data_IF_940794295781
#
_entry.id   IF_940794295781
#
_cell.length_a   1.000
_cell.length_b   1.000
_cell.length_c   1.000
_cell.angle_alpha   90.00
_cell.angle_beta   90.00
_cell.angle_gamma   90.00
#
_symmetry.space_group_name_H-M   'P 1'
#
loop_
_entity.id
_entity.type
_entity.pdbx_description
1 polymer ?
#
# COMPACT_ATOMS: atom_id res chain seq x y z
N UNK A 1 -9.98 17.96 33.63
CA UNK A 1 -9.90 18.06 32.77
C UNK A 1 -9.83 18.01 32.16
N UNK A 2 -9.32 17.89 31.76
CA UNK A 2 -9.45 17.59 31.18
C UNK A 2 -8.96 17.60 30.48
N UNK A 3 -8.90 17.79 30.51
CA UNK A 3 -8.79 17.62 29.91
C UNK A 3 -8.88 17.75 29.05
N UNK A 4 -8.91 17.24 29.64
CA UNK A 4 -9.47 17.74 28.49
C UNK A 4 -9.38 17.85 27.75
N UNK A 5 -9.16 17.20 28.20
CA UNK A 5 -9.25 18.24 27.07
C UNK A 5 -9.37 17.44 26.91
N UNK A 6 -9.28 17.96 26.89
CA UNK A 6 -9.55 18.04 26.09
C UNK A 6 -9.76 17.98 25.42
N UNK A 7 -9.22 17.89 25.70
CA UNK A 7 -9.51 17.92 24.99
C UNK A 7 -9.03 17.81 23.89
N UNK A 8 -8.86 17.98 24.52
CA UNK A 8 -8.61 17.77 24.26
C UNK A 8 -8.85 17.51 22.82
N UNK A 9 -8.41 17.59 23.01
CA UNK A 9 -8.81 17.35 22.52
C UNK A 9 -8.99 17.29 21.69
N UNK A 10 -9.25 17.45 21.59
CA UNK A 10 -9.41 18.12 21.15
C UNK A 10 -8.89 17.47 20.50
N UNK A 11 -8.41 17.38 20.70
CA UNK A 11 -8.44 17.48 19.04
C UNK A 11 -7.98 16.93 19.54
N UNK A 12 -7.87 17.31 19.43
CA UNK A 12 -7.63 15.98 18.32
C UNK A 12 -7.53 15.55 18.16
N UNK A 13 -7.82 15.62 18.67
CA UNK A 13 -7.70 14.29 17.99
C UNK A 13 -8.02 14.04 17.54
N UNK A 14 -7.73 13.93 17.79
CA UNK A 14 -7.93 13.23 16.52
C UNK A 14 -7.88 12.87 16.36
N UNK A 15 -8.61 13.50 15.65
CA UNK A 15 -8.62 12.96 15.64
C UNK A 15 -7.55 12.09 14.75
N UNK A 16 -7.80 11.72 15.11
CA UNK A 16 -6.62 10.81 14.44
C UNK A 16 -7.08 9.74 13.48
N UNK A 17 -6.76 9.90 12.30
CA UNK A 17 -6.87 8.74 11.49
C UNK A 17 -6.72 7.02 11.80
N UNK A 18 -7.19 6.53 12.28
CA UNK A 18 -6.90 4.78 13.03
C UNK A 18 -5.20 4.41 12.46
N UNK A 19 -4.48 4.29 13.31
CA UNK A 19 -3.06 3.45 12.63
C UNK A 19 -3.70 2.60 12.09
N UNK A 20 -2.98 2.10 10.88
CA UNK A 20 -2.63 0.83 10.64
C UNK A 20 -1.96 -0.24 12.00
N UNK A 21 -2.67 -1.52 11.30
CA UNK A 21 -1.87 -2.31 12.79
C UNK A 21 -0.51 -2.16 12.10
N UNK A 22 0.40 -2.24 13.02
CA UNK A 22 1.90 -2.37 12.75
C UNK A 22 2.55 -3.99 11.92
N UNK A 23 2.89 -4.21 10.81
CA UNK A 23 3.10 -5.36 10.39
C UNK A 23 4.53 -5.38 10.10
N UNK A 24 5.34 -6.71 10.20
CA UNK A 24 7.14 -6.49 10.07
C UNK A 24 6.78 -7.51 9.02
N UNK A 25 7.44 -7.08 7.91
CA UNK A 25 7.55 -6.74 6.24
C UNK A 25 9.03 -7.70 5.89
N UNK A 26 9.71 -8.18 7.10
CA UNK A 26 11.11 -8.15 6.72
C UNK A 26 11.29 -9.55 6.38
N UNK A 27 11.05 -10.69 6.12
CA UNK A 27 11.00 -11.75 5.58
C UNK A 27 10.00 -11.71 4.33
N UNK A 28 9.00 -10.42 4.00
CA UNK A 28 8.42 -10.56 2.67
C UNK A 28 9.64 -9.82 2.01
N UNK A 29 9.90 -8.73 2.30
CA UNK A 29 10.92 -7.98 1.44
C UNK A 29 12.09 -8.50 0.93
N UNK A 30 12.91 -9.56 2.11
CA UNK A 30 13.59 -10.33 1.56
C UNK A 30 13.75 -11.15 0.62
N UNK A 31 12.45 -11.62 0.52
CA UNK A 31 11.74 -12.90 -0.85
C UNK A 31 12.02 -11.41 -1.87
N UNK A 32 11.33 -10.62 -1.96
CA UNK A 32 10.43 -9.37 -3.12
C UNK A 32 12.46 -9.49 -3.72
N UNK A 33 13.31 -9.06 -2.49
CA UNK A 33 14.46 -8.38 -3.01
C UNK A 33 15.10 -9.34 -3.83
N UNK A 34 15.10 -11.15 -3.55
CA UNK A 34 15.50 -12.14 -4.27
C UNK A 34 14.56 -12.45 -5.84
N UNK A 35 13.61 -11.57 -6.14
CA UNK A 35 13.30 -12.06 -7.31
C UNK A 35 13.44 -11.11 -8.49
N UNK A 36 13.77 -11.86 -9.43
CA UNK A 36 14.40 -10.52 -10.67
C UNK A 36 13.17 -9.86 -11.27
N UNK A 37 12.02 -10.18 -11.01
CA UNK A 37 10.66 -9.36 -11.59
C UNK A 37 10.37 -8.24 -10.69
N UNK A 38 10.37 -8.72 -9.39
CA UNK A 38 9.80 -7.87 -8.10
C UNK A 38 11.02 -6.79 -8.04
N UNK A 39 12.35 -6.95 -8.08
CA UNK A 39 13.05 -5.87 -7.44
C UNK A 39 13.80 -5.28 -8.51
N UNK A 40 13.22 -5.39 -9.54
CA UNK A 40 13.58 -4.20 -10.27
C UNK A 40 12.62 -3.14 -11.00
N UNK A 41 11.62 -3.20 -9.92
CA UNK A 41 10.78 -1.74 -10.03
C UNK A 41 11.24 -1.24 -8.87
N UNK A 42 11.25 0.47 -9.36
CA UNK A 42 11.80 1.42 -8.91
C UNK A 42 11.00 2.75 -9.34
N UNK A 43 10.65 3.68 -8.38
CA UNK A 43 10.01 4.77 -8.46
C UNK A 43 10.88 6.50 -9.65
N UNK A 44 10.15 6.58 -10.49
CA UNK A 44 10.47 7.33 -11.52
C UNK A 44 11.06 8.69 -10.93
N UNK A 45 11.50 9.65 -11.75
CA UNK A 45 11.60 10.83 -10.86
C UNK A 45 10.27 11.87 -10.96
N UNK A 46 9.28 11.13 -12.09
CA UNK A 46 7.56 11.82 -11.97
C UNK A 46 7.49 11.33 -10.73
N UNK A 47 7.51 10.10 -10.51
CA UNK A 47 6.77 9.61 -8.88
C UNK A 47 7.26 10.19 -7.66
N UNK A 48 8.89 10.39 -8.12
CA UNK A 48 9.25 11.17 -6.92
C UNK A 48 8.68 12.75 -6.47
N UNK A 49 8.50 13.39 -7.53
CA UNK A 49 8.09 14.36 -7.55
C UNK A 49 6.43 14.82 -7.54
N UNK A 50 5.84 13.64 -7.53
CA UNK A 50 4.11 13.38 -7.66
C UNK A 50 3.99 13.43 -5.86
N UNK A 51 5.31 12.24 -5.49
CA UNK A 51 5.08 12.27 -3.93
C UNK A 51 4.93 13.11 -3.01
N UNK A 52 6.40 13.99 -3.37
CA UNK A 52 6.65 15.66 -2.79
C UNK A 52 5.58 16.66 -2.85
N UNK A 53 4.86 16.57 -3.97
CA UNK A 53 4.00 17.63 -4.83
C UNK A 53 2.50 17.33 -3.93
N UNK A 54 2.04 16.11 -3.48
CA UNK A 54 0.74 15.76 -3.18
C UNK A 54 1.13 14.88 -1.06
N UNK A 55 2.21 14.50 -1.42
CA UNK A 55 2.37 14.24 0.28
C UNK A 55 1.69 12.56 0.31
N UNK A 56 2.49 12.54 1.36
CA UNK A 56 2.63 11.01 1.86
C UNK A 56 0.57 10.33 2.43
N UNK A 57 0.01 11.24 2.71
CA UNK A 57 -1.41 11.18 3.07
C UNK A 57 -2.15 11.04 1.99
N UNK A 58 -1.94 12.26 0.87
CA UNK A 58 -2.60 11.72 -0.29
C UNK A 58 -2.30 9.93 -0.70
N UNK A 59 -1.36 9.75 -1.04
CA UNK A 59 -0.54 8.40 -1.78
C UNK A 59 -1.38 7.53 -0.96
N UNK A 60 -1.17 7.53 0.74
CA UNK A 60 -1.97 6.51 1.60
C UNK A 60 -3.09 6.62 0.81
N UNK A 61 -4.67 7.67 1.17
CA UNK A 61 -5.46 7.37 0.24
C UNK A 61 -5.85 6.89 -1.10
N UNK A 62 -4.79 7.21 -1.50
CA UNK A 62 -5.13 6.74 -3.33
C UNK A 62 -4.68 5.09 -3.13
N UNK A 63 -3.55 4.46 -2.47
CA UNK A 63 -3.50 3.17 -1.97
C UNK A 63 -4.36 2.40 -1.59
N UNK A 64 -5.42 3.12 -0.62
CA UNK A 64 -6.38 2.53 0.25
C UNK A 64 -8.02 1.81 -1.14
N UNK A 65 -7.66 3.20 -1.61
CA UNK A 65 -8.63 3.21 -2.57
C UNK A 65 -8.97 2.22 -3.91
N UNK A 66 -7.25 2.49 -3.99
CA UNK A 66 -7.03 1.05 -4.99
C UNK A 66 -7.24 -0.17 -4.95
N UNK A 67 -6.79 -0.14 -3.72
CA UNK A 67 -6.66 -2.06 -2.61
C UNK A 67 -8.47 -2.07 -2.64
N UNK A 68 -9.63 -1.07 -2.58
CA UNK A 68 -10.85 -1.72 -2.27
C UNK A 68 -11.60 -1.58 -3.19
N UNK A 69 -10.88 -1.14 -4.39
CA UNK A 69 -11.83 -1.00 -5.43
C UNK A 69 -11.39 -2.51 -6.54
N UNK A 70 -10.08 -2.03 -6.46
CA UNK A 70 -9.46 -3.19 -7.92
C UNK A 70 -8.69 -4.51 -7.07
N UNK A 71 -8.79 -4.83 -6.02
CA UNK A 71 -7.81 -5.90 -5.17
C UNK A 71 -8.90 -6.28 -4.38
N UNK A 72 -9.68 -5.88 -3.48
CA UNK A 72 -10.64 -6.62 -2.47
C UNK A 72 -11.96 -7.13 -3.18
N UNK A 73 -12.65 -6.81 -3.84
CA UNK A 73 -14.08 -7.39 -4.85
C UNK A 73 -13.86 -9.29 -5.01
N UNK A 74 -14.31 -9.46 -4.58
CA UNK A 74 -14.56 -11.42 -4.92
C UNK A 74 -14.43 -11.51 -6.30
N UNK A 75 -15.01 -10.68 -6.64
CA UNK A 75 -14.96 -10.87 -8.67
C UNK A 75 -13.95 -9.84 -8.76
N UNK A 76 -13.21 -9.85 -10.13
CA UNK A 76 -12.81 -8.79 -10.72
C UNK A 76 -12.69 -9.02 -11.97
N UNK A 77 -13.46 -8.14 -12.75
CA UNK A 77 -13.48 -8.36 -14.36
C UNK A 77 -12.14 -8.94 -15.34
N UNK A 78 -10.97 -7.63 -14.43
CA UNK A 78 -9.78 -7.94 -15.13
C UNK A 78 -8.51 -8.60 -14.47
N UNK A 79 -8.86 -9.21 -13.63
CA UNK A 79 -7.90 -9.85 -12.93
C UNK A 79 -6.82 -10.00 -13.38
N UNK A 80 -5.18 -9.87 -12.94
CA UNK A 80 -4.26 -9.98 -13.40
C UNK A 80 -3.88 -9.22 -14.22
N UNK A 81 -4.56 -8.07 -14.96
CA UNK A 81 -4.44 -6.78 -15.62
C UNK A 81 -4.74 -5.23 -15.15
N UNK A 82 -5.27 -5.64 -14.05
CA UNK A 82 -6.19 -4.63 -13.62
C UNK A 82 -4.88 -3.52 -13.24
N UNK A 83 -3.99 -3.68 -12.39
CA UNK A 83 -3.22 -2.56 -12.16
C UNK A 83 -2.19 -2.10 -13.28
N UNK A 84 -1.98 -1.11 -13.68
CA UNK A 84 -1.13 -0.55 -14.97
C UNK A 84 0.51 -0.61 -14.15
N UNK A 85 1.21 -0.44 -15.63
CA UNK A 85 3.04 -0.98 -14.87
C UNK A 85 3.31 0.50 -14.40
N UNK A 86 2.61 1.51 -14.67
CA UNK A 86 3.33 2.86 -14.37
C UNK A 86 2.36 3.73 -14.70
N UNK A 87 2.96 4.96 -13.83
CA UNK A 87 1.78 6.56 -14.36
C UNK A 87 1.07 6.69 -12.61
N UNK A 88 1.81 6.16 -12.06
CA UNK A 88 1.51 6.50 -10.43
C UNK A 88 2.18 5.22 -9.28
N UNK A 89 3.12 6.18 -8.48
CA UNK A 89 3.49 5.67 -7.26
C UNK A 89 2.81 3.94 -7.02
N UNK A 90 1.55 4.31 -6.54
CA UNK A 90 0.99 3.03 -6.28
C UNK A 90 1.01 1.99 -7.09
N UNK A 91 0.89 2.24 -8.05
CA UNK A 91 1.18 1.16 -9.29
C UNK A 91 2.04 0.06 -9.11
N UNK A 92 3.48 1.09 -9.03
CA UNK A 92 4.77 0.64 -9.11
C UNK A 92 5.20 -0.31 -7.84
N UNK A 93 4.24 0.48 -6.62
CA UNK A 93 4.95 -0.66 -5.23
C UNK A 93 3.59 -1.72 -5.83
N UNK A 94 2.79 -1.79 -5.75
CA UNK A 94 1.62 -3.13 -6.22
C UNK A 94 2.70 -4.21 -6.94
N UNK A 95 3.52 -3.65 -8.52
CA UNK A 95 3.98 -4.39 -9.08
C UNK A 95 4.80 -5.16 -8.10
N UNK A 96 5.96 -3.97 -7.31
CA UNK A 96 7.28 -4.39 -6.73
C UNK A 96 6.88 -5.54 -5.43
N UNK A 97 5.54 -5.42 -4.84
CA UNK A 97 5.25 -6.40 -4.15
C UNK A 97 4.65 -7.07 -4.01
N UNK A 98 4.14 -7.68 -5.29
CA UNK A 98 2.81 -8.40 -5.15
C UNK A 98 1.47 -8.90 -4.90
N UNK A 99 1.39 -7.12 -5.06
CA UNK A 99 0.09 -6.93 -4.79
C UNK A 99 -0.98 -6.13 -6.12
N UNK A 100 -0.25 -6.41 -7.34
CA UNK A 100 -1.07 -6.15 -8.45
C UNK A 100 -2.35 -6.88 -9.00
N UNK A 101 -2.54 -8.07 -8.44
CA UNK A 101 -3.62 -9.01 -8.57
C UNK A 101 -4.06 -9.62 -7.59
N UNK A 102 -5.06 -10.56 -7.60
CA UNK A 102 -5.09 -11.59 -6.80
C UNK A 102 -4.51 -12.55 -6.83
N UNK A 103 -4.10 -13.06 -7.75
CA UNK A 103 -3.29 -14.17 -7.75
C UNK A 103 -1.79 -13.90 -7.16
N UNK A 104 -1.30 -12.66 -7.64
CA UNK A 104 -0.44 -12.79 -7.35
C UNK A 104 -0.09 -12.58 -5.66
N UNK A 105 -1.30 -11.94 -5.01
CA UNK A 105 -1.65 -11.76 -3.53
C UNK A 105 -1.82 -13.67 -2.78
N UNK A 106 -2.32 -14.04 -3.43
CA UNK A 106 -2.41 -15.35 -3.55
C UNK A 106 -0.60 -15.95 -3.12
N UNK A 107 -0.14 -15.98 -4.00
CA UNK A 107 1.53 -16.23 -4.60
C UNK A 107 2.28 -15.83 -3.42
N UNK A 108 2.26 -14.29 -3.22
CA UNK A 108 3.50 -13.55 -2.34
C UNK A 108 2.72 -13.25 -0.64
N UNK A 109 1.71 -13.22 -0.55
CA UNK A 109 1.03 -13.07 0.70
C UNK A 109 0.13 -13.91 1.40
N UNK A 110 -0.23 -15.61 0.71
CA UNK A 110 -0.95 -16.65 1.13
C UNK A 110 -2.54 -15.63 1.29
N UNK A 111 -3.20 -14.81 0.69
CA UNK A 111 -4.22 -14.77 0.95
C UNK A 111 -5.05 -15.01 -0.16
N UNK A 112 -6.02 -15.81 -0.18
CA UNK A 112 -6.53 -16.55 -1.49
C UNK A 112 -7.46 -15.62 -2.39
N UNK A 113 -7.88 -15.82 -3.56
CA UNK A 113 -8.51 -15.53 -4.53
C UNK A 113 -9.96 -16.26 -4.37
N UNK A 114 -10.93 -15.24 -5.02
CA UNK A 114 -12.22 -16.00 -5.30
C UNK A 114 -13.37 -15.28 -4.04
N UNK A 115 -12.57 -14.77 -3.04
CA UNK A 115 -13.66 -13.60 -1.77
C UNK A 115 -13.19 -12.30 -1.45
N UNK A 116 -13.74 -11.16 -1.12
CA UNK A 116 -13.83 -10.26 -0.93
C UNK A 116 -12.51 -9.96 0.06
N UNK A 117 -11.23 -9.10 -0.24
CA UNK A 117 -10.51 -8.93 0.97
C UNK A 117 -11.33 -8.18 2.40
N UNK A 118 -10.97 -8.88 3.53
CA UNK A 118 -11.20 -8.31 4.71
C UNK A 118 -10.94 -6.87 4.71
N UNK A 119 -11.18 -6.34 5.73
CA UNK A 119 -10.65 -4.63 6.35
C UNK A 119 -9.14 -5.04 6.63
N UNK A 120 -9.13 -6.05 7.49
CA UNK A 120 -7.04 -6.66 7.72
C UNK A 120 -6.67 -6.44 6.99
N UNK A 121 -6.71 -7.39 5.55
CA UNK A 121 -6.27 -8.02 4.64
C UNK A 121 -6.15 -6.24 4.07
N UNK A 122 -6.85 -5.50 3.24
CA UNK A 122 -7.13 -4.45 3.04
C UNK A 122 -6.05 -3.64 3.31
N UNK A 123 -5.93 -3.20 5.01
CA UNK A 123 -4.85 -2.55 5.96
C UNK A 123 -3.52 -2.79 5.48
N UNK A 124 -3.70 -4.97 5.52
CA UNK A 124 -2.16 -5.13 5.49
C UNK A 124 -1.80 -4.79 3.85
N UNK A 125 -2.41 -4.97 2.75
CA UNK A 125 -1.84 -4.84 1.33
C UNK A 125 -1.48 -2.95 0.95
N UNK A 126 -2.24 -2.10 2.15
CA UNK A 126 -1.62 -0.72 2.23
C UNK A 126 -0.56 -0.77 2.97
N UNK A 127 -0.19 -1.51 3.84
CA UNK A 127 1.03 -1.57 4.60
C UNK A 127 2.13 -1.51 4.28
N UNK A 128 2.36 -2.68 3.11
CA UNK A 128 3.03 -3.57 2.22
C UNK A 128 3.50 -2.44 1.20
N UNK A 129 2.32 -1.66 0.61
CA UNK A 129 2.41 -0.47 -0.50
C UNK A 129 3.50 0.57 0.05
N UNK A 130 2.81 1.19 1.38
CA UNK A 130 3.96 2.45 1.79
C UNK A 130 4.60 1.95 2.47
N UNK A 131 5.43 0.77 2.90
CA UNK A 131 6.62 0.24 3.73
C UNK A 131 7.57 0.09 2.22
N UNK A 132 7.27 -0.10 1.15
CA UNK A 132 7.70 -0.07 -0.08
C UNK A 132 8.13 1.40 -0.50
N UNK A 133 7.22 1.88 -0.54
CA UNK A 133 7.44 3.81 -1.21
C UNK A 133 8.24 4.27 0.00
N UNK A 134 8.21 3.72 0.95
CA UNK A 134 8.91 4.31 2.27
C UNK A 134 10.15 3.97 2.37
N UNK A 135 10.82 2.76 1.57
CA UNK A 135 12.14 2.38 1.07
C UNK A 135 12.60 3.00 0.18
N UNK A 136 11.61 3.53 -0.80
CA UNK A 136 12.74 3.92 -2.12
C UNK A 136 12.06 5.33 -1.97
N UNK A 137 11.67 5.88 -1.02
CA UNK A 137 12.39 7.21 -0.32
C UNK A 137 13.21 7.03 0.26
N UNK A 138 13.68 6.75 1.02
CA UNK A 138 15.14 6.65 1.76
C UNK A 138 16.26 6.46 0.61
N UNK A 139 15.57 5.99 -0.40
CA UNK A 139 17.20 6.03 -1.64
C UNK A 139 17.45 7.12 -2.30
N UNK A 140 16.20 8.24 -2.16
CA UNK A 140 16.51 9.59 -2.96
C UNK A 140 16.31 10.47 -1.84
N UNK A 141 17.22 10.77 -0.81
CA UNK A 141 16.70 11.60 0.07
C UNK A 141 16.93 13.03 0.04
#
# INVERSE_FOLDING_TARGET
>A
MSRIPTQLSLFGEEEEAPRLPRFDHSALFKRLAASTFRSRFHLSEKDLLYIEQKGMNVVRRHAADLVAKRLAPAVIPNDGKQTPMRGHPVFLAQHATGCCCRGCLAKWHGIPAGRALTEAEQAYAVSVLLEWIRQELAMHP
#
